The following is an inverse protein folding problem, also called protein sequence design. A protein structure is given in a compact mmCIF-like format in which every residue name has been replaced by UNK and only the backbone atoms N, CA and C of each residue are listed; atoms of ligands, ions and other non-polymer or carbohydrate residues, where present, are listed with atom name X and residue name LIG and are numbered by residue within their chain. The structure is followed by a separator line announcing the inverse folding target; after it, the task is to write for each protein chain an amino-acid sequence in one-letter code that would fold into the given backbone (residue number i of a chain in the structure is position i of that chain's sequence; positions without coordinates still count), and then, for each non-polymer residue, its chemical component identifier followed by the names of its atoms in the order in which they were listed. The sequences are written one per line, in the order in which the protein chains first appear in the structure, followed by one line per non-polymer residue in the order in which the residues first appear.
data_IF_266222970836
#
_entry.id   IF_266222970836
#
_cell.length_a   1.000
_cell.length_b   1.000
_cell.length_c   1.000
_cell.angle_alpha   90.00
_cell.angle_beta   90.00
_cell.angle_gamma   90.00
#
_symmetry.space_group_name_H-M   'P 1'
#
loop_
_entity.id
_entity.type
_entity.pdbx_description
1 polymer ?
#
# COMPACT_ATOMS: atom_id res chain seq x y z
N UNK A 1 10.76 -5.17 7.27
CA UNK A 1 10.96 -4.51 6.05
C UNK A 1 10.63 -4.69 4.68
N UNK A 2 11.74 -5.88 4.41
CA UNK A 2 11.69 -7.00 3.22
C UNK A 2 10.01 -7.14 2.51
N UNK A 3 9.70 -7.63 3.60
CA UNK A 3 8.21 -7.97 3.24
C UNK A 3 7.18 -6.80 2.76
N UNK A 4 7.30 -6.12 3.73
CA UNK A 4 6.41 -4.82 3.45
C UNK A 4 7.11 -3.87 1.66
N UNK A 5 7.81 -4.66 1.43
CA UNK A 5 8.67 -3.71 -0.36
C UNK A 5 8.66 -5.15 -1.39
N UNK A 6 8.74 -6.21 -1.10
CA UNK A 6 8.53 -7.34 -1.67
C UNK A 6 7.34 -7.84 -2.85
N UNK A 7 7.37 -7.05 -4.36
CA UNK A 7 6.68 -7.22 -4.88
C UNK A 7 5.51 -8.43 -5.22
N UNK A 8 6.25 -9.35 -5.14
CA UNK A 8 6.09 -10.37 -6.12
C UNK A 8 5.66 -11.46 -4.71
N UNK A 9 5.53 -10.81 -3.30
CA UNK A 9 5.45 -11.78 -2.32
C UNK A 9 6.07 -12.89 -1.92
N UNK A 10 7.34 -13.08 -2.55
CA UNK A 10 7.99 -13.98 -2.37
C UNK A 10 8.94 -14.07 -0.94
N UNK A 11 9.04 -13.07 -0.12
CA UNK A 11 9.26 -12.57 1.43
C UNK A 11 8.39 -12.11 1.86
N UNK A 12 7.37 -12.89 2.97
CA UNK A 12 6.18 -12.27 3.64
C UNK A 12 6.55 -12.89 5.27
N UNK A 13 5.87 -12.02 5.90
CA UNK A 13 5.85 -12.50 7.32
C UNK A 13 4.83 -13.66 7.91
N UNK A 14 5.60 -14.63 8.30
CA UNK A 14 5.03 -15.59 8.45
C UNK A 14 3.83 -15.48 9.91
N UNK A 15 4.03 -14.66 10.76
CA UNK A 15 3.26 -14.65 11.91
C UNK A 15 3.34 -12.66 12.40
N UNK A 16 1.77 -12.10 12.63
CA UNK A 16 1.09 -12.89 11.73
C UNK A 16 1.01 -12.16 10.37
N UNK A 17 0.27 -13.30 9.28
CA UNK A 17 -0.12 -12.95 8.07
C UNK A 17 -0.21 -11.55 7.96
N UNK A 18 -0.18 -10.67 6.46
CA UNK A 18 -0.46 -9.39 6.56
C UNK A 18 -2.14 -9.24 6.34
N UNK A 19 -2.78 -10.21 6.02
CA UNK A 19 -4.19 -10.49 5.58
C UNK A 19 -5.11 -10.64 6.99
N UNK A 20 -4.02 -11.14 7.99
CA UNK A 20 -5.02 -11.54 9.42
C UNK A 20 -4.52 -10.44 10.25
N UNK A 21 -3.15 -9.60 10.11
CA UNK A 21 -3.51 -7.99 10.52
C UNK A 21 -4.22 -7.30 10.51
N UNK A 22 -4.65 -7.27 9.05
CA UNK A 22 -5.48 -6.28 8.28
C UNK A 22 -6.90 -6.85 9.01
N UNK A 23 -7.26 -8.31 9.46
CA UNK A 23 -8.71 -8.65 9.51
C UNK A 23 -8.72 -7.57 11.18
N UNK A 24 -7.15 -8.04 11.94
CA UNK A 24 -7.58 -7.45 13.26
C UNK A 24 -7.52 -6.02 13.18
N UNK A 25 -6.71 -5.34 12.64
CA UNK A 25 -7.94 -4.20 12.48
C UNK A 25 -8.93 -3.76 11.99
N UNK A 26 -9.57 -4.18 11.05
CA UNK A 26 -10.71 -4.05 10.39
C UNK A 26 -11.88 -4.14 11.95
N UNK A 27 -11.47 -5.72 12.82
CA UNK A 27 -12.29 -6.17 13.86
C UNK A 27 -11.88 -4.69 14.69
N UNK A 28 -10.96 -4.31 15.16
CA UNK A 28 -10.79 -3.21 16.06
C UNK A 28 -11.64 -2.27 16.03
N UNK A 29 -11.81 -1.52 14.36
CA UNK A 29 -12.46 -0.92 14.36
C UNK A 29 -13.92 -1.36 14.45
N UNK A 30 -14.17 -1.91 13.92
CA UNK A 30 -15.89 -2.65 14.52
C UNK A 30 -15.89 -2.29 15.78
N UNK A 31 -15.42 -2.87 16.75
CA UNK A 31 -15.88 -2.95 18.26
C UNK A 31 -15.60 -1.47 18.36
N UNK A 32 -15.02 -0.76 18.09
CA UNK A 32 -14.62 0.83 18.55
C UNK A 32 -16.30 1.67 17.82
N UNK A 33 -16.43 1.32 16.87
CA UNK A 33 -17.56 1.99 16.27
C UNK A 33 -19.04 1.38 16.68
N UNK A 34 -19.25 -0.12 17.13
CA UNK A 34 -19.90 -0.57 17.80
C UNK A 34 -20.35 0.06 19.29
N UNK A 35 -19.13 0.40 20.09
CA UNK A 35 -19.15 0.91 21.29
C UNK A 35 -19.38 2.81 21.20
N UNK A 36 -20.14 3.12 20.10
CA UNK A 36 -20.71 4.53 19.73
C UNK A 36 -19.43 5.63 19.07
N UNK A 37 -18.03 5.08 19.23
CA UNK A 37 -16.49 5.85 18.60
C UNK A 37 -16.76 6.23 17.56
N UNK A 38 -16.03 7.37 17.15
CA UNK A 38 -16.01 8.06 15.54
C UNK A 38 -15.26 8.54 15.53
N UNK A 39 -14.33 8.66 14.03
CA UNK A 39 -12.93 9.19 13.64
C UNK A 39 -11.98 8.48 13.97
N UNK A 40 -11.89 7.22 14.42
CA UNK A 40 -10.68 6.07 14.75
C UNK A 40 -9.91 6.98 13.73
N UNK A 41 -8.98 6.72 14.29
CA UNK A 41 -7.15 7.25 14.02
C UNK A 41 -6.48 6.00 14.27
N UNK A 42 -5.91 4.73 13.64
CA UNK A 42 -4.74 3.69 13.37
C UNK A 42 -3.47 4.26 14.45
N UNK A 43 -2.97 3.38 15.18
CA UNK A 43 -1.36 4.03 15.78
C UNK A 43 -0.66 2.35 15.58
N UNK A 44 0.14 2.50 14.81
CA UNK A 44 1.02 1.59 14.37
C UNK A 44 2.20 1.30 14.69
N UNK A 45 2.82 0.37 15.97
CA UNK A 45 3.57 0.55 16.88
C UNK A 45 4.91 -0.69 17.16
N UNK A 46 6.35 -0.63 17.31
CA UNK A 46 6.97 -1.73 17.58
C UNK A 46 6.75 -2.00 19.24
N UNK A 47 6.82 -3.41 19.07
CA UNK A 47 6.92 -3.80 20.79
C UNK A 47 8.02 -3.45 22.04
N UNK A 48 8.59 -2.34 21.45
CA UNK A 48 10.17 -2.17 22.22
C UNK A 48 10.24 -0.49 22.23
N UNK A 49 10.31 -0.10 21.18
CA UNK A 49 10.98 1.80 21.39
C UNK A 49 8.96 2.22 21.50
N UNK A 50 8.28 1.87 21.11
CA UNK A 50 7.26 2.44 20.44
C UNK A 50 6.24 1.98 21.29
N UNK A 51 6.14 1.00 22.00
CA UNK A 51 5.63 0.42 23.38
C UNK A 51 5.89 1.09 24.20
N UNK A 52 7.30 1.63 24.72
CA UNK A 52 7.67 2.11 26.04
C UNK A 52 7.31 3.39 25.78
N UNK A 53 7.49 4.10 24.58
CA UNK A 53 6.96 5.80 24.21
C UNK A 53 5.81 5.36 24.85
N UNK A 54 4.63 4.51 24.27
CA UNK A 54 3.45 4.75 24.53
C UNK A 54 2.92 4.69 25.97
N UNK A 55 3.80 3.80 26.96
CA UNK A 55 3.40 3.97 28.16
C UNK A 55 3.74 4.78 29.36
N UNK A 56 5.18 5.78 28.64
CA UNK A 56 5.55 7.05 29.20
C UNK A 56 4.61 8.01 28.70
N UNK A 57 4.11 8.65 27.85
CA UNK A 57 2.68 8.88 27.61
C UNK A 57 1.79 8.91 28.13
N UNK A 58 1.55 7.24 28.57
CA UNK A 58 0.26 7.36 29.44
C UNK A 58 0.73 7.66 31.15
N UNK A 59 1.73 7.36 31.46
CA UNK A 59 2.25 7.55 32.68
C UNK A 59 2.51 8.86 33.16
N UNK A 60 3.16 9.67 32.47
CA UNK A 60 3.75 11.32 32.87
C UNK A 60 3.06 12.32 31.93
N UNK A 61 2.37 11.60 30.44
CA UNK A 61 1.29 12.56 30.49
C UNK A 61 0.10 12.31 30.34
N UNK A 62 -1.11 12.77 29.13
CA UNK A 62 -2.45 12.70 28.75
C UNK A 62 -2.77 11.35 28.43
N UNK A 63 -1.85 10.10 28.36
CA UNK A 63 -2.39 9.14 27.72
C UNK A 63 -3.02 9.22 26.24
N UNK A 64 -2.74 8.20 25.64
CA UNK A 64 -3.55 8.77 24.08
C UNK A 64 -5.22 8.31 24.53
N UNK A 65 -5.54 9.15 22.88
CA UNK A 65 -6.68 9.98 22.54
C UNK A 65 -7.62 8.60 22.54
N UNK A 66 -9.19 9.15 22.74
CA UNK A 66 -9.88 7.69 22.62
C UNK A 66 -10.00 7.35 21.53
N UNK A 67 -9.65 7.80 20.44
CA UNK A 67 -10.04 7.74 19.20
C UNK A 67 -8.88 7.41 18.32
N UNK A 68 -7.86 7.53 18.96
CA UNK A 68 -6.56 6.40 18.44
C UNK A 68 -6.17 5.17 18.92
N UNK A 69 -6.37 4.17 18.23
CA UNK A 69 -6.37 2.81 18.38
C UNK A 69 -5.09 2.24 17.81
N UNK A 70 -4.45 1.65 18.89
CA UNK A 70 -2.69 1.00 18.95
C UNK A 70 -3.01 -0.05 18.75
N UNK A 71 -2.17 -0.50 17.89
CA UNK A 71 -1.66 -1.73 17.24
C UNK A 71 -0.25 -2.16 17.24
N UNK A 72 -0.20 -2.97 17.99
CA UNK A 72 1.46 -3.68 18.21
C UNK A 72 2.09 -4.34 17.03
N UNK A 73 2.92 -4.53 16.68
CA UNK A 73 3.57 -4.92 15.44
C UNK A 73 5.38 -5.53 15.96
N UNK A 74 5.56 -6.51 15.75
CA UNK A 74 7.07 -6.51 16.01
C UNK A 74 8.30 -5.76 15.17
N UNK A 75 7.95 -5.06 14.41
CA UNK A 75 8.22 -3.67 13.34
C UNK A 75 7.78 -3.42 12.47
N UNK A 76 7.47 -1.95 12.61
CA UNK A 76 6.83 -1.06 11.99
C UNK A 76 7.17 -1.30 10.60
N UNK A 77 8.14 -1.52 10.26
CA UNK A 77 8.74 -1.49 8.75
C UNK A 77 8.07 -2.90 7.80
N UNK A 78 7.14 -3.43 8.39
CA UNK A 78 5.87 -4.51 7.88
C UNK A 78 4.84 -3.09 7.34
N UNK A 79 5.05 -2.54 7.94
CA UNK A 79 3.46 -1.28 7.12
C UNK A 79 3.84 -0.92 5.85
N UNK A 80 3.54 -1.83 4.78
CA UNK A 80 3.45 -1.23 3.42
C UNK A 80 2.52 -0.58 2.75
N UNK A 81 2.54 0.21 1.98
CA UNK A 81 0.86 0.92 1.35
C UNK A 81 0.14 -0.17 1.39
N UNK A 82 -0.13 -1.29 1.00
CA UNK A 82 -1.13 -2.46 1.35
C UNK A 82 -1.58 -1.94 2.58
N UNK A 83 -1.15 -1.77 3.87
CA UNK A 83 -1.60 -1.94 5.16
C UNK A 83 -2.48 -0.43 5.13
N UNK A 84 -1.91 0.44 4.66
CA UNK A 84 -1.79 1.79 4.62
C UNK A 84 -2.81 2.29 4.15
N UNK A 85 -3.07 1.43 2.60
CA UNK A 85 -4.40 1.56 1.77
C UNK A 85 -5.63 1.04 2.56
N UNK A 86 -5.56 -0.11 2.77
CA UNK A 86 -6.60 -1.57 3.78
C UNK A 86 -6.77 -0.42 4.64
N UNK A 87 -6.07 0.30 5.96
CA UNK A 87 -6.87 0.45 6.79
C UNK A 87 -7.75 1.86 6.69
N UNK A 88 -7.29 3.11 5.52
CA UNK A 88 -7.87 3.90 5.00
C UNK A 88 -8.82 3.52 4.50
N UNK A 89 -9.45 2.68 3.71
CA UNK A 89 -10.03 2.09 3.06
C UNK A 89 -11.07 1.09 4.38
N UNK A 90 -11.04 0.72 5.14
CA UNK A 90 -11.63 0.11 6.06
C UNK A 90 -12.54 1.67 7.00
N UNK A 91 -12.00 2.57 7.14
CA UNK A 91 -12.38 3.50 7.34
C UNK A 91 -11.62 4.39 9.01
N UNK A 92 -10.59 4.11 8.59
CA UNK A 92 -9.25 5.27 9.51
C UNK A 92 -9.15 6.47 9.07
N UNK A 93 -9.21 7.42 9.66
CA UNK A 93 -9.08 9.01 9.06
C UNK A 93 -8.08 9.18 9.20
N UNK A 94 -7.16 8.98 10.04
CA UNK A 94 -5.54 8.61 9.63
C UNK A 94 -4.78 7.42 10.10
N UNK A 95 -3.64 7.04 9.30
CA UNK A 95 -2.92 6.10 9.85
C UNK A 95 -1.39 6.42 10.62
N UNK A 96 -1.36 6.74 11.96
CA UNK A 96 0.15 7.11 12.67
C UNK A 96 0.74 6.05 12.40
N UNK A 97 2.02 5.74 12.07
CA UNK A 97 3.35 5.15 11.86
C UNK A 97 4.34 5.46 13.26
N UNK A 98 4.33 5.17 14.29
CA UNK A 98 5.29 5.28 15.28
C UNK A 98 6.82 4.95 14.84
N UNK A 99 7.64 5.43 14.33
CA UNK A 99 8.98 5.14 13.83
C UNK A 99 10.00 5.23 15.47
N UNK A 100 11.32 4.26 15.41
CA UNK A 100 11.90 4.15 16.06
C UNK A 100 13.11 5.14 15.67
N UNK A 101 13.60 6.66 15.96
CA UNK A 101 14.37 7.45 15.37
C UNK A 101 15.66 6.92 15.63
N UNK A 102 16.11 6.09 16.31
CA UNK A 102 17.38 5.07 15.98
C UNK A 102 17.91 4.16 15.06
N UNK A 103 17.02 3.82 14.05
CA UNK A 103 16.62 3.09 12.76
C UNK A 103 16.54 3.31 11.73
N UNK A 104 17.27 4.74 10.96
CA UNK A 104 17.06 5.49 10.31
C UNK A 104 16.95 4.47 8.89
N UNK A 105 18.15 3.56 8.63
CA UNK A 105 17.89 2.43 7.35
C UNK A 105 16.42 1.71 7.51
N UNK A 106 15.94 1.37 8.79
CA UNK A 106 14.76 0.68 8.51
C UNK A 106 13.39 2.06 8.12
N UNK A 107 13.63 2.49 8.58
CA UNK A 107 12.31 4.27 8.36
C UNK A 107 12.62 4.53 6.75
N UNK A 108 13.47 4.65 6.33
CA UNK A 108 13.77 5.16 4.57
C UNK A 108 12.69 4.53 3.38
N UNK A 109 12.72 3.21 3.55
CA UNK A 109 11.56 2.66 2.99
C UNK A 109 10.39 2.73 2.98
N UNK A 110 10.36 3.11 4.49
CA UNK A 110 8.61 3.34 4.87
C UNK A 110 7.92 4.40 4.33
N UNK A 111 8.64 5.76 3.95
CA UNK A 111 8.56 6.96 3.69
C UNK A 111 8.35 6.74 1.88
N UNK A 112 9.19 5.73 1.14
CA UNK A 112 8.90 5.53 -0.02
C UNK A 112 7.44 4.94 0.10
N UNK A 113 7.03 3.97 0.76
CA UNK A 113 5.59 3.15 0.93
C UNK A 113 4.82 4.04 1.37
N UNK A 114 4.79 5.10 1.60
CA UNK A 114 3.73 6.52 2.83
C UNK A 114 3.36 7.11 0.86
N UNK A 115 4.37 7.58 0.81
CA UNK A 115 4.50 8.13 -0.97
C UNK A 115 3.45 7.60 -2.02
N UNK A 116 3.96 6.27 -2.22
CA UNK A 116 2.69 5.54 -2.71
C UNK A 116 1.64 4.99 -2.49
N UNK A 117 1.38 5.46 -1.75
CA UNK A 117 -0.36 5.31 -0.76
C UNK A 117 -0.85 6.75 -0.78
N UNK A 118 0.13 7.60 -0.39
CA UNK A 118 -1.01 8.76 -0.60
C UNK A 118 -1.00 9.63 -2.21
N UNK A 119 -0.14 8.76 -3.45
CA UNK A 119 -0.70 9.03 -4.21
C UNK A 119 -1.60 8.44 -4.66
N UNK A 120 -1.46 6.91 -4.53
CA UNK A 120 -3.05 5.95 -5.14
C UNK A 120 -4.22 6.75 -4.25
N UNK A 121 -4.28 6.90 -3.09
CA UNK A 121 -5.31 7.71 -2.54
C UNK A 121 -5.74 8.79 -3.07
N UNK A 122 -5.24 9.60 -3.20
CA UNK A 122 -5.14 10.94 -4.22
C UNK A 122 -5.87 10.58 -5.48
N UNK A 123 -5.23 9.52 -6.13
CA UNK A 123 -5.78 9.45 -7.74
C UNK A 123 -7.58 9.00 -7.43
N UNK A 124 -7.55 8.34 -6.32
CA UNK A 124 -8.93 7.64 -6.09
C UNK A 124 -10.37 9.11 -5.57
N UNK A 125 -9.44 9.92 -5.26
CA UNK A 125 -10.40 11.21 -5.15
C UNK A 125 -10.24 11.71 -3.16
N UNK A 126 -9.20 10.77 -2.71
CA UNK A 126 -9.14 11.13 -1.34
C UNK A 126 -8.00 11.70 -1.20
N UNK A 127 -8.33 13.17 -1.03
CA UNK A 127 -7.80 14.36 -1.24
C UNK A 127 -6.78 14.83 -0.08
N UNK A 128 -5.33 15.00 -0.26
CA UNK A 128 -4.17 15.91 0.72
C UNK A 128 -3.46 14.45 1.37
N UNK A 129 -2.56 14.94 1.41
CA UNK A 129 -1.24 14.30 2.18
C UNK A 129 -1.88 15.01 3.68
N UNK A 130 -1.27 13.48 4.49
CA UNK A 130 -1.79 13.50 6.05
C UNK A 130 -2.84 12.43 6.36
N UNK A 131 -3.14 11.71 5.53
CA UNK A 131 -4.08 10.30 6.17
C UNK A 131 -3.12 9.03 6.21
N UNK A 132 -2.02 9.58 5.86
CA UNK A 132 -0.66 8.42 6.44
C UNK A 132 0.43 9.56 7.24
N UNK A 133 0.78 9.32 7.94
CA UNK A 133 1.58 10.16 9.03
C UNK A 133 2.37 9.51 9.58
N UNK A 134 3.97 9.94 9.61
CA UNK A 134 5.10 9.17 10.27
C UNK A 134 5.38 9.92 11.26
N UNK A 135 5.48 9.18 12.62
CA UNK A 135 5.90 9.89 13.92
C UNK A 135 7.47 9.85 14.23
N UNK A 136 8.33 10.47 13.84
CA UNK A 136 9.82 10.49 14.16
C UNK A 136 10.45 10.98 15.03
N UNK A 137 9.54 11.44 15.78
CA UNK A 137 9.95 12.69 16.93
C UNK A 137 10.32 11.55 18.30
N UNK A 138 11.56 12.05 18.94
CA UNK A 138 12.04 11.36 20.03
C UNK A 138 11.19 11.88 21.41
N UNK A 139 10.95 13.16 21.57
CA UNK A 139 10.14 13.61 22.44
C UNK A 139 8.63 12.90 22.44
N UNK A 140 8.03 12.33 23.57
CA UNK A 140 6.53 11.71 24.02
C UNK A 140 6.10 12.96 24.04
N UNK A 141 6.48 14.40 24.44
CA UNK A 141 5.39 15.18 24.47
C UNK A 141 4.67 15.81 22.42
N UNK A 142 5.88 16.00 22.17
CA UNK A 142 5.65 15.96 20.91
C UNK A 142 5.01 15.49 20.11
N UNK A 143 5.01 13.37 20.30
CA UNK A 143 4.54 12.59 20.20
C UNK A 143 2.59 12.99 20.55
N UNK A 144 2.83 12.85 21.71
CA UNK A 144 1.41 13.14 22.01
C UNK A 144 0.45 14.17 22.04
N UNK A 145 1.28 15.73 21.50
CA UNK A 145 0.32 16.70 21.16
C UNK A 145 0.49 16.30 19.22
N UNK A 146 0.57 15.37 18.56
CA UNK A 146 0.92 15.06 17.69
C UNK A 146 -0.74 13.78 17.27
N UNK A 147 -1.12 13.20 18.29
CA UNK A 147 -2.08 12.59 18.75
C UNK A 147 -3.24 13.15 18.79
N UNK A 148 -2.99 14.23 19.73
CA UNK A 148 -4.05 14.68 20.10
C UNK A 148 -4.85 15.27 18.55
N UNK A 149 -3.94 16.23 17.76
CA UNK A 149 -4.49 17.15 17.10
C UNK A 149 -5.62 15.97 16.32
N UNK A 150 -6.85 16.88 15.74
CA UNK A 150 -7.81 16.60 15.22
C UNK A 150 -7.26 17.01 14.06
N UNK A 151 -7.35 15.80 13.32
CA UNK A 151 -7.29 15.66 11.77
C UNK A 151 -8.36 16.75 11.14
N UNK A 152 -8.02 17.64 10.42
CA UNK A 152 -8.56 18.65 9.39
C UNK A 152 -9.16 18.06 8.27
N UNK A 153 -8.50 16.67 7.55
CA UNK A 153 -9.13 16.50 6.64
C UNK A 153 -10.03 15.20 7.07
N UNK A 154 -11.06 15.16 5.99
CA UNK A 154 -12.11 14.30 5.92
C UNK A 154 -11.82 12.73 5.28
N UNK A 155 -11.56 11.45 5.71
CA UNK A 155 -11.32 10.40 5.06
C UNK A 155 -12.42 10.24 4.21
N UNK A 156 -12.46 9.99 2.94
CA UNK A 156 -12.83 9.55 1.99
C UNK A 156 -13.72 8.85 2.66
N UNK A 157 -15.13 8.46 1.48
CA UNK A 157 -16.29 7.41 2.37
C UNK A 157 -15.53 5.86 2.33
N UNK A 158 -15.95 5.68 3.55
CA UNK A 158 -15.07 3.80 4.04
C UNK A 158 -15.57 3.36 2.38
N UNK A 159 -14.75 2.22 2.43
CA UNK A 159 -15.15 1.10 1.17
C UNK A 159 -14.49 -0.28 2.20
N UNK A 160 -15.57 -0.63 2.96
CA UNK A 160 -14.95 -1.63 3.49
C UNK A 160 -15.15 -2.87 2.67
N UNK A 161 -14.29 -4.12 3.38
CA UNK A 161 -13.73 -5.05 2.16
C UNK A 161 -12.91 -6.33 3.06
N UNK A 162 -12.80 -7.49 2.87
CA UNK A 162 -12.43 -8.43 3.43
C UNK A 162 -11.06 -8.75 2.89
N UNK A 163 -9.72 -8.66 3.66
CA UNK A 163 -8.68 -8.70 3.48
C UNK A 163 -8.27 -10.06 3.56
N UNK A 164 -8.35 -10.71 2.10
CA UNK A 164 -8.09 -12.00 2.12
C UNK A 164 -7.32 -12.39 0.70
N UNK A 165 -6.05 -12.82 1.13
CA UNK A 165 -5.28 -13.29 -0.38
C UNK A 165 -3.68 -12.34 0.10
N UNK A 166 -3.28 -11.83 -1.50
CA UNK A 166 -2.21 -11.65 -1.22
C UNK A 166 -1.67 -9.76 -0.62
N UNK A 167 -1.31 -9.23 -0.23
CA UNK A 167 -1.04 -8.05 -0.52
C UNK A 167 -1.42 -7.43 -2.03
N UNK A 168 -1.21 -7.50 -2.71
CA UNK A 168 -1.08 -7.04 -3.94
C UNK A 168 -2.76 -7.40 -4.47
N UNK A 169 -3.14 -7.92 -4.16
CA UNK A 169 -4.91 -8.61 -4.17
C UNK A 169 -5.83 -7.93 -3.87
N UNK A 170 -5.47 -7.60 -2.40
CA UNK A 170 -6.38 -7.21 -1.20
C UNK A 170 -6.16 -5.62 -1.45
N UNK A 171 -4.73 -5.02 -1.45
CA UNK A 171 -4.86 -3.44 -2.46
C UNK A 171 -5.30 -3.15 -3.19
N UNK A 172 -5.36 -4.19 -4.52
CA UNK A 172 -6.39 -3.55 -5.55
C UNK A 172 -8.06 -3.51 -5.32
N UNK A 173 -8.58 -4.57 -4.79
CA UNK A 173 -9.69 -4.60 -4.43
C UNK A 173 -10.31 -3.11 -3.77
N UNK A 174 -9.32 -3.07 -2.37
CA UNK A 174 -9.08 -1.64 -1.69
C UNK A 174 -9.48 -0.48 -2.48
N UNK A 175 -8.67 -0.33 -3.62
CA UNK A 175 -8.36 1.06 -4.55
C UNK A 175 -9.48 0.72 -5.11
N UNK A 176 -10.09 -0.03 -5.75
CA UNK A 176 -11.16 -0.37 -6.82
C UNK A 176 -12.92 0.18 -5.73
N UNK A 177 -12.83 -0.38 -4.60
CA UNK A 177 -13.72 -0.10 -4.01
C UNK A 177 -13.76 1.44 -3.36
N UNK A 178 -12.62 1.95 -3.15
CA UNK A 178 -12.58 3.36 -2.70
C UNK A 178 -12.80 4.34 -3.80
N UNK A 179 -11.97 3.99 -5.21
CA UNK A 179 -12.46 4.48 -6.10
C UNK A 179 -14.44 4.88 -6.49
N UNK A 180 -14.57 3.33 -6.18
CA UNK A 180 -16.25 3.90 -6.84
C UNK A 180 -16.96 4.65 -5.63
N UNK A 181 -16.73 4.16 -4.46
CA UNK A 181 -17.13 5.05 -3.09
C UNK A 181 -17.16 5.98 -3.38
N UNK A 182 -15.80 7.00 -3.77
CA UNK A 182 -15.43 8.03 -3.70
C UNK A 182 -15.91 9.07 -5.06
N UNK A 183 -16.06 8.11 -5.87
CA UNK A 183 -16.55 8.40 -7.45
C UNK A 183 -14.78 9.07 -7.91
N UNK A 184 -14.34 8.51 -7.79
CA UNK A 184 -13.32 8.69 -8.49
C UNK A 184 -13.53 9.04 -10.22
N UNK A 185 -12.47 10.01 -10.54
CA UNK A 185 -12.55 10.57 -12.20
C UNK A 185 -11.66 9.70 -12.83
N UNK A 186 -10.77 9.49 -12.29
CA UNK A 186 -9.61 8.37 -13.05
C UNK A 186 -9.43 7.17 -13.21
N UNK A 187 -9.63 6.66 -14.09
CA UNK A 187 -9.48 5.03 -14.16
C UNK A 187 -7.67 4.41 -14.30
N UNK A 188 -6.93 5.57 -14.33
CA UNK A 188 -5.68 5.20 -14.54
C UNK A 188 -4.95 6.22 -13.50
N UNK A 189 -3.94 5.76 -12.68
CA UNK A 189 -3.42 6.73 -11.71
C UNK A 189 -2.23 6.84 -12.07
N UNK A 190 -1.14 7.60 -12.64
CA UNK A 190 0.01 7.64 -12.54
C UNK A 190 0.99 7.33 -11.00
N UNK A 191 1.93 6.76 -11.11
CA UNK A 191 2.69 6.26 -9.91
C UNK A 191 4.03 7.10 -9.82
N UNK A 192 5.10 7.06 -9.01
CA UNK A 192 6.57 7.36 -8.78
C UNK A 192 7.35 6.04 -9.94
N UNK A 193 8.39 6.77 -10.28
CA UNK A 193 9.16 5.50 -10.56
C UNK A 193 9.27 4.34 -8.96
N UNK A 194 9.67 3.37 -9.86
CA UNK A 194 10.00 2.18 -8.66
C UNK A 194 8.84 1.70 -8.51
N UNK A 195 7.44 2.47 -8.67
CA UNK A 195 6.05 1.89 -7.90
C UNK A 195 5.83 0.10 -8.48
N UNK A 196 5.92 -0.81 -7.48
CA UNK A 196 5.58 -2.50 -8.42
C UNK A 196 4.17 -2.13 -8.93
N UNK A 197 3.74 -1.78 -9.49
CA UNK A 197 2.62 -1.60 -10.46
C UNK A 197 2.55 -0.52 -11.68
N UNK A 198 1.89 -1.10 -13.14
CA UNK A 198 2.10 -0.47 -14.11
C UNK A 198 2.19 -1.21 -14.93
N UNK A 199 2.07 -0.77 -16.64
CA UNK A 199 2.10 -1.12 -17.71
C UNK A 199 3.30 -1.52 -18.06
N UNK A 200 3.48 -2.40 -19.61
CA UNK A 200 4.35 -2.56 -19.91
C UNK A 200 4.35 -1.84 -21.72
N UNK A 201 4.59 -0.84 -22.61
CA UNK A 201 4.60 -0.70 -23.46
C UNK A 201 5.78 -0.88 -24.22
N UNK A 202 5.22 -1.80 -25.93
CA UNK A 202 6.20 -2.12 -26.44
C UNK A 202 6.24 -1.92 -28.17
N UNK A 203 6.58 -1.34 -28.79
CA UNK A 203 7.24 -0.62 -29.79
C UNK A 203 7.12 -2.08 -30.72
N UNK A 204 5.61 -2.38 -31.70
CA UNK A 204 5.11 -3.39 -32.55
C UNK A 204 5.29 -3.26 -33.47
N UNK A 205 6.07 -2.28 -34.27
CA UNK A 205 6.49 -2.44 -35.02
C UNK A 205 7.62 -3.23 -35.28
N UNK A 206 8.96 -3.02 -34.79
CA UNK A 206 10.22 -3.32 -34.29
C UNK A 206 10.33 -4.80 -33.40
N UNK A 207 9.07 -5.18 -32.89
CA UNK A 207 9.30 -6.52 -32.00
C UNK A 207 8.84 -7.83 -32.75
N UNK A 208 9.81 -8.45 -32.99
CA UNK A 208 10.35 -9.96 -33.55
C UNK A 208 9.27 -11.23 -32.70
N UNK A 209 8.23 -10.96 -31.99
CA UNK A 209 7.79 -11.79 -31.01
C UNK A 209 8.33 -13.31 -30.52
N UNK A 210 9.97 -12.79 -30.27
CA UNK A 210 10.80 -13.99 -29.90
C UNK A 210 10.13 -14.71 -28.77
N UNK A 211 9.36 -14.15 -27.87
CA UNK A 211 9.24 -14.64 -26.78
C UNK A 211 9.85 -14.79 -25.36
N UNK A 212 11.43 -14.14 -25.99
CA UNK A 212 12.44 -14.03 -25.21
C UNK A 212 11.78 -13.26 -23.22
N UNK A 213 10.83 -11.84 -23.51
CA UNK A 213 10.62 -11.37 -22.17
C UNK A 213 9.48 -12.03 -21.79
N UNK A 214 8.89 -12.71 -22.35
CA UNK A 214 7.96 -14.13 -21.61
C UNK A 214 8.65 -15.36 -20.29
N UNK A 215 9.33 -15.49 -21.55
CA UNK A 215 9.95 -16.82 -20.84
C UNK A 215 10.79 -16.17 -19.20
N UNK A 216 10.96 -15.09 -19.47
CA UNK A 216 11.76 -14.04 -18.51
C UNK A 216 10.72 -13.50 -17.27
N UNK A 217 9.60 -13.52 -17.56
CA UNK A 217 8.86 -12.58 -16.62
C UNK A 217 8.38 -13.85 -15.42
N UNK A 218 8.92 -13.08 -14.35
CA UNK A 218 8.83 -14.08 -13.47
C UNK A 218 7.17 -13.77 -12.28
N UNK A 219 6.53 -13.13 -13.40
CA UNK A 219 5.25 -12.87 -12.55
C UNK A 219 4.03 -13.70 -13.70
N UNK A 220 4.64 -14.04 -14.78
CA UNK A 220 3.61 -14.45 -15.61
C UNK A 220 3.06 -13.17 -16.63
N UNK A 221 3.20 -12.13 -16.25
CA UNK A 221 2.25 -11.05 -16.69
C UNK A 221 2.55 -10.74 -18.44
N UNK A 222 3.88 -11.19 -18.77
CA UNK A 222 4.04 -10.74 -19.97
C UNK A 222 3.68 -12.53 -20.62
N UNK A 223 2.92 -13.11 -21.63
CA UNK A 223 2.05 -14.49 -22.24
C UNK A 223 2.07 -14.57 -23.54
N UNK A 224 2.83 -15.79 -24.14
CA UNK A 224 2.45 -15.46 -25.69
C UNK A 224 0.71 -15.95 -25.93
N UNK A 225 0.40 -15.71 -27.16
CA UNK A 225 -1.07 -16.31 -27.42
C UNK A 225 -0.97 -17.41 -28.46
N UNK A 226 -1.13 -18.54 -28.08
CA UNK A 226 -1.61 -19.78 -28.51
C UNK A 226 -1.84 -19.76 -30.09
N UNK A 227 -3.02 -19.43 -30.18
CA UNK A 227 -3.95 -19.01 -31.21
C UNK A 227 -3.21 -17.92 -32.32
N UNK A 228 -2.60 -16.94 -31.92
CA UNK A 228 -2.06 -16.13 -32.92
C UNK A 228 -0.62 -15.25 -32.49
N UNK A 229 -0.06 -15.12 -33.34
CA UNK A 229 1.44 -14.49 -33.21
C UNK A 229 1.38 -12.85 -32.56
N UNK A 230 0.58 -13.17 -31.35
CA UNK A 230 0.42 -12.17 -29.97
C UNK A 230 1.27 -12.12 -29.05
N UNK A 231 1.54 -10.64 -28.52
CA UNK A 231 1.84 -11.38 -26.98
C UNK A 231 0.71 -10.67 -26.29
N UNK A 232 0.24 -11.23 -24.83
CA UNK A 232 -0.98 -10.95 -23.86
C UNK A 232 0.01 -10.24 -22.48
N UNK A 233 -0.73 -9.56 -22.38
CA UNK A 233 -0.06 -9.06 -21.14
C UNK A 233 -1.07 -8.60 -19.95
N UNK A 234 -0.81 -9.07 -18.41
CA UNK A 234 -1.70 -8.67 -17.47
C UNK A 234 -1.22 -7.97 -16.76
N UNK A 235 -1.59 -6.76 -16.63
CA UNK A 235 -1.09 -5.34 -16.09
C UNK A 235 -1.40 -5.97 -14.60
N UNK A 236 -2.56 -6.56 -13.86
CA UNK A 236 -2.28 -6.66 -12.33
C UNK A 236 -1.40 -8.09 -12.48
N UNK A 237 -0.95 -8.60 -13.03
CA UNK A 237 0.68 -9.23 -12.25
C UNK A 237 1.67 -8.89 -12.62
N UNK A 238 2.04 -7.65 -13.21
CA UNK A 238 3.22 -7.14 -13.65
C UNK A 238 3.96 -6.07 -12.09
N UNK A 239 5.04 -6.55 -12.26
CA UNK A 239 5.95 -6.16 -10.74
C UNK A 239 6.76 -4.73 -11.46
N UNK A 240 6.75 -4.46 -12.45
CA UNK A 240 7.75 -3.38 -12.77
C UNK A 240 9.06 -3.53 -12.69
N UNK A 241 9.43 -4.75 -13.16
CA UNK A 241 10.91 -5.55 -12.32
C UNK A 241 11.87 -5.05 -13.47
N UNK A 242 11.84 -4.53 -14.24
CA UNK A 242 12.58 -3.96 -15.44
C UNK A 242 12.81 -5.61 -16.16
N UNK A 243 12.91 -6.73 -16.06
CA UNK A 243 13.67 -7.90 -16.31
C UNK A 243 13.38 -8.03 -18.01
N UNK A 244 11.54 -8.05 -18.64
CA UNK A 244 11.52 -8.12 -19.82
C UNK A 244 12.34 -6.75 -20.54
N UNK A 245 12.58 -5.46 -19.97
CA UNK A 245 13.52 -4.38 -20.51
C UNK A 245 14.80 -4.67 -21.30
N UNK A 246 15.57 -5.69 -19.75
CA UNK A 246 16.68 -5.98 -19.98
C UNK A 246 16.75 -7.00 -21.32
N UNK A 247 16.06 -8.20 -21.08
CA UNK A 247 16.41 -9.34 -21.50
C UNK A 247 15.61 -9.28 -23.32
N UNK A 248 15.12 -7.91 -23.41
CA UNK A 248 14.68 -7.84 -25.07
C UNK A 248 15.45 -7.81 -25.73
N UNK A 249 16.08 -8.24 -27.24
CA UNK A 249 17.30 -8.09 -27.52
C UNK A 249 16.73 -6.94 -28.51
N UNK A 250 15.64 -6.52 -29.08
CA UNK A 250 15.49 -5.47 -29.75
C UNK A 250 15.33 -4.12 -29.10
N UNK A 251 15.00 -4.20 -27.68
CA UNK A 251 15.12 -3.17 -26.88
C UNK A 251 13.80 -2.28 -27.04
N UNK A 252 12.85 -2.92 -27.81
CA UNK A 252 11.59 -2.37 -27.56
C UNK A 252 10.28 -2.01 -26.69
N UNK A 253 11.14 -2.21 -25.45
CA UNK A 253 10.15 -2.92 -24.45
C UNK A 253 10.94 -1.41 -23.22
N UNK A 254 9.22 -0.48 -22.88
CA UNK A 254 9.41 0.55 -21.79
C UNK A 254 8.65 0.67 -20.75
N UNK A 255 8.47 0.70 -19.81
CA UNK A 255 7.75 0.53 -18.47
C UNK A 255 7.33 1.99 -18.04
N UNK A 256 5.85 1.56 -17.53
CA UNK A 256 5.30 2.98 -17.23
C UNK A 256 4.37 2.80 -16.39
N UNK A 257 4.95 3.49 -15.14
CA UNK A 257 4.22 3.20 -13.52
C UNK A 257 3.13 3.49 -13.44
N UNK A 258 2.06 2.79 -13.35
CA UNK A 258 0.76 3.27 -13.16
C UNK A 258 -0.14 2.10 -12.54
N UNK A 259 -0.98 2.74 -11.71
CA UNK A 259 -2.46 1.91 -11.15
C UNK A 259 -3.63 2.24 -11.89
N UNK A 260 -4.19 0.93 -12.50
CA UNK A 260 -5.25 1.01 -13.57
C UNK A 260 -6.29 0.37 -13.07
N UNK A 261 -7.30 1.07 -12.29
CA UNK A 261 -8.79 0.58 -11.86
C UNK A 261 -9.52 -0.14 -12.51
N UNK A 262 -9.52 -0.22 -14.00
CA UNK A 262 -9.96 -0.96 -14.95
C UNK A 262 -10.39 -2.90 -14.85
N UNK A 263 -11.06 -3.20 -15.29
CA UNK A 263 -11.25 -4.60 -15.24
C UNK A 263 -10.31 -5.08 -16.77
N UNK A 264 -9.66 -4.28 -17.92
CA UNK A 264 -8.87 -4.48 -18.75
C UNK A 264 -7.30 -4.19 -18.15
N UNK A 265 -7.57 -4.14 -16.66
CA UNK A 265 -5.80 -4.50 -16.22
C UNK A 265 -5.93 -6.39 -15.94
N UNK A 266 -6.94 -6.44 -15.88
CA UNK A 266 -6.87 -8.02 -16.00
C UNK A 266 -6.25 -9.26 -17.03
N UNK A 267 -6.35 -8.75 -18.23
CA UNK A 267 -5.77 -9.15 -19.47
C UNK A 267 -5.90 -8.23 -20.92
N UNK A 268 -5.57 -7.76 -21.26
CA UNK A 268 -5.02 -6.89 -22.50
C UNK A 268 -4.17 -7.53 -23.20
N UNK A 269 -4.48 -7.65 -24.31
CA UNK A 269 -3.66 -7.47 -26.09
C UNK A 269 -2.54 -6.63 -26.02
N UNK A 270 -1.29 -7.05 -26.45
CA UNK A 270 -0.48 -5.76 -26.61
C UNK A 270 -0.74 -5.67 -27.88
#
# INVERSE_FOLDING_TARGET
LCGAVCPSGAVQTAYPPSDQLLSEIARLLDYYTEAGGKNASLLLHDTNYGLELIEIIARYGRGLPAHVLPISMHSVGRAGHDLMIGAVALGYQQVFILLNPNKTLENEPLIAQRELAETMLTGVGISGAGHIVLLDDADPDAISDRLHQKSSKRAGRPAPFSPVGTPRGYTRLAMRRLAASNKAKQTIIALPDGAPYGRVNIDTDNCTICLSCVGACPAGALQDNPDAPQLLFREDACLQCGICVATCPEKVITLEPQFNLTDSAMAAEL
#
